data_IF_476579411611
#
_entry.id   IF_476579411611
#
_cell.length_a   1.000
_cell.length_b   1.000
_cell.length_c   1.000
_cell.angle_alpha   90.00
_cell.angle_beta   90.00
_cell.angle_gamma   90.00
#
_symmetry.space_group_name_H-M   'P 1'
#
loop_
_entity.id
_entity.type
_entity.pdbx_description
1 polymer ?
#
# COMPACT_ATOMS: atom_id res chain seq x y z
N UNK A 1 -7.72 -2.04 0.33
CA UNK A 1 -6.43 -2.40 -0.62
C UNK A 1 -6.52 -2.69 -2.19
N UNK A 2 -6.51 -3.60 -2.14
CA UNK A 2 -6.81 -4.98 -3.06
C UNK A 2 -7.56 -3.94 -4.83
N UNK A 3 -8.15 -3.56 -4.44
CA UNK A 3 -8.91 -2.50 -5.57
C UNK A 3 -7.77 -1.63 -6.19
N UNK A 4 -7.26 -1.50 -5.63
CA UNK A 4 -5.72 -0.18 -6.31
C UNK A 4 -4.35 -1.18 -6.91
N UNK A 5 -4.98 -2.38 -6.25
CA UNK A 5 -3.12 -3.65 -6.57
C UNK A 5 -3.91 -4.31 -8.10
N UNK A 6 -3.42 -3.35 -9.70
CA UNK A 6 -3.85 -3.72 -10.71
C UNK A 6 -2.81 -5.14 -11.30
N UNK A 7 -1.99 -5.72 -10.58
CA UNK A 7 -0.97 -6.47 -10.96
C UNK A 7 -1.94 -7.94 -10.85
N UNK A 8 -1.20 -8.73 -11.51
CA UNK A 8 -1.93 -10.38 -11.48
C UNK A 8 -1.15 -11.11 -10.22
N UNK A 9 -1.54 -11.70 -9.65
CA UNK A 9 -1.08 -12.59 -8.68
C UNK A 9 -1.90 -13.33 -7.31
N UNK A 10 -3.07 -12.91 -7.78
CA UNK A 10 -4.17 -13.38 -6.89
C UNK A 10 -5.22 -14.77 -7.13
N UNK A 11 -5.48 -15.22 -6.49
CA UNK A 11 -6.65 -16.20 -6.50
C UNK A 11 -5.76 -17.50 -6.93
N UNK A 12 -4.66 -18.27 -7.14
CA UNK A 12 -4.34 -19.09 -7.91
C UNK A 12 -4.85 -20.21 -7.01
N UNK A 13 -4.52 -20.00 -5.92
CA UNK A 13 -4.71 -20.74 -4.98
C UNK A 13 -5.78 -21.27 -4.43
N UNK A 14 -6.95 -20.26 -4.51
CA UNK A 14 -8.33 -20.11 -4.33
C UNK A 14 -9.06 -20.36 -5.51
N UNK A 15 -9.37 -20.06 -6.36
CA UNK A 15 -9.90 -20.30 -7.57
C UNK A 15 -9.46 -20.60 -9.09
N UNK A 16 -8.14 -21.03 -8.69
CA UNK A 16 -7.10 -21.86 -10.14
C UNK A 16 -7.51 -20.71 -11.48
N UNK A 17 -7.43 -19.34 -10.74
CA UNK A 17 -7.34 -18.08 -12.04
C UNK A 17 -5.89 -17.34 -11.53
N UNK A 18 -5.42 -16.92 -12.52
CA UNK A 18 -4.55 -15.91 -12.02
C UNK A 18 -5.16 -14.45 -12.58
N UNK A 19 -5.85 -13.71 -11.25
CA UNK A 19 -6.55 -12.29 -11.37
C UNK A 19 -5.37 -10.96 -10.47
N UNK A 20 -5.97 -10.09 -11.08
CA UNK A 20 -6.12 -8.72 -10.61
C UNK A 20 -6.73 -8.79 -9.30
N UNK A 21 -5.67 -7.39 -8.47
CA UNK A 21 -6.16 -7.62 -6.93
C UNK A 21 -7.53 -7.27 -7.19
N UNK A 22 -8.60 -6.29 -8.60
CA UNK A 22 -9.77 -5.58 -8.67
C UNK A 22 -10.77 -7.05 -9.13
N UNK A 23 -10.14 -7.76 -9.65
CA UNK A 23 -10.88 -9.17 -9.87
C UNK A 23 -11.01 -9.87 -8.80
N UNK A 24 -10.23 -9.89 -7.95
CA UNK A 24 -10.35 -11.15 -6.82
C UNK A 24 -10.77 -10.52 -5.57
N UNK A 25 -11.07 -9.41 -5.45
CA UNK A 25 -11.73 -8.56 -4.66
C UNK A 25 -13.50 -8.31 -5.31
N UNK A 26 -13.55 -8.42 -6.61
CA UNK A 26 -14.94 -8.41 -6.94
C UNK A 26 -15.43 -9.96 -6.54
N UNK A 27 -15.26 -10.90 -6.96
CA UNK A 27 -15.07 -12.69 -6.55
C UNK A 27 -15.42 -12.68 -5.46
N UNK A 28 -15.17 -12.14 -4.15
CA UNK A 28 -15.41 -12.62 -2.72
C UNK A 28 -16.57 -11.63 -2.61
N UNK A 29 -16.41 -10.12 -2.96
CA UNK A 29 -18.17 -9.14 -3.04
C UNK A 29 -18.83 -9.74 -3.12
N UNK A 30 -18.94 -10.36 -4.62
CA UNK A 30 -19.98 -11.17 -5.10
C UNK A 30 -20.52 -12.61 -4.02
N UNK A 31 -19.54 -13.14 -3.77
CA UNK A 31 -19.86 -14.46 -2.77
C UNK A 31 -20.43 -14.20 -1.21
N UNK A 32 -20.36 -12.68 -1.00
CA UNK A 32 -20.65 -12.06 0.09
C UNK A 32 -22.20 -11.70 -0.19
N UNK A 33 -22.52 -11.49 -1.30
CA UNK A 33 -23.86 -11.06 -1.76
C UNK A 33 -24.67 -12.35 -2.12
N UNK A 34 -24.03 -13.03 -2.90
CA UNK A 34 -24.66 -14.50 -2.97
C UNK A 34 -25.17 -15.31 -1.95
N UNK A 35 -24.47 -15.43 -0.60
CA UNK A 35 -24.56 -15.86 0.74
C UNK A 35 -25.62 -14.64 1.78
N UNK A 36 -26.40 -13.82 1.16
CA UNK A 36 -26.80 -12.86 1.55
C UNK A 36 -26.12 -12.33 3.19
N UNK A 37 -24.75 -11.80 3.21
CA UNK A 37 -23.75 -11.81 4.81
C UNK A 37 -24.45 -10.45 4.87
N UNK A 38 -24.77 -9.85 5.77
CA UNK A 38 -25.07 -8.58 5.68
C UNK A 38 -23.91 -7.57 6.36
N UNK A 39 -23.36 -6.36 5.63
CA UNK A 39 -22.37 -5.75 5.37
C UNK A 39 -22.77 -4.17 6.01
N UNK A 40 -22.00 -3.18 6.48
CA UNK A 40 -22.10 -1.64 6.36
C UNK A 40 -21.11 -0.55 5.85
N UNK A 41 -20.98 -0.14 5.10
CA UNK A 41 -20.36 0.89 4.18
C UNK A 41 -20.21 1.80 5.00
N UNK A 42 -19.56 2.70 4.72
CA UNK A 42 -19.07 4.00 5.33
C UNK A 42 -19.26 4.19 6.68
N UNK A 43 -18.66 3.08 7.15
CA UNK A 43 -19.15 2.40 8.45
C UNK A 43 -17.50 2.72 9.61
N UNK A 44 -17.19 3.69 10.64
CA UNK A 44 -15.95 3.44 11.20
C UNK A 44 -16.28 3.20 12.21
N UNK A 45 -15.06 2.11 13.13
CA UNK A 45 -15.63 1.39 14.34
C UNK A 45 -14.52 2.34 15.11
N UNK A 46 -14.93 2.95 16.16
CA UNK A 46 -14.58 3.83 17.46
C UNK A 46 -14.07 3.00 18.07
N UNK A 47 -14.53 2.28 18.68
CA UNK A 47 -14.02 1.45 19.93
C UNK A 47 -14.86 0.20 19.95
N UNK A 48 -13.85 -0.96 20.32
CA UNK A 48 -14.29 -2.40 20.69
C UNK A 48 -13.72 -2.46 22.20
N UNK A 49 -14.87 -3.13 22.68
CA UNK A 49 -14.34 -3.48 24.45
C UNK A 49 -14.51 -5.08 24.87
N UNK A 50 -14.24 -5.78 25.97
CA UNK A 50 -13.65 -6.96 26.39
C UNK A 50 -15.14 -7.69 26.31
N UNK A 51 -16.30 -7.09 26.33
CA UNK A 51 -17.42 -7.96 26.64
C UNK A 51 -18.09 -7.44 25.30
N UNK A 52 -16.93 -7.68 24.27
CA UNK A 52 -17.81 -8.10 22.26
C UNK A 52 -18.38 -6.69 22.15
N UNK A 53 -18.62 -5.58 22.39
CA UNK A 53 -19.62 -4.67 22.17
C UNK A 53 -18.30 -3.53 21.34
N UNK A 54 -19.42 -3.23 20.21
CA UNK A 54 -18.73 -2.27 19.22
C UNK A 54 -19.06 -1.11 19.28
N UNK A 55 -18.63 -0.07 18.59
CA UNK A 55 -19.32 1.09 18.48
C UNK A 55 -18.58 1.52 17.63
N UNK A 56 -19.80 1.85 16.66
CA UNK A 56 -19.39 2.39 15.11
C UNK A 56 -19.92 3.56 14.94
N UNK A 57 -19.57 4.20 13.56
CA UNK A 57 -20.94 5.68 13.29
C UNK A 57 -20.52 5.55 11.75
N UNK A 58 -21.69 5.90 11.62
CA UNK A 58 -22.23 5.75 10.17
C UNK A 58 -23.05 7.07 9.32
N UNK A 59 -23.00 7.59 8.47
CA UNK A 59 -23.33 8.89 8.06
C UNK A 59 -25.35 8.57 8.19
N UNK A 60 -25.39 7.63 7.76
CA UNK A 60 -27.23 7.63 7.96
C UNK A 60 -27.76 7.22 9.28
N UNK A 61 -26.87 6.35 10.15
CA UNK A 61 -27.35 5.40 11.55
C UNK A 61 -26.93 6.66 12.83
N UNK A 62 -25.64 7.41 12.45
CA UNK A 62 -25.30 7.89 13.45
C UNK A 62 -24.30 6.95 14.09
N UNK A 63 -24.31 7.31 15.49
CA UNK A 63 -23.83 6.16 16.57
C UNK A 63 -24.76 4.73 16.48
N UNK A 64 -24.06 3.83 16.64
CA UNK A 64 -24.22 2.41 16.59
C UNK A 64 -23.55 1.48 17.27
N UNK A 65 -24.49 0.87 17.95
CA UNK A 65 -23.41 -0.29 18.99
C UNK A 65 -23.90 -1.61 18.36
N UNK A 66 -23.06 -2.41 18.73
CA UNK A 66 -22.98 -4.07 17.99
C UNK A 66 -22.90 -4.71 19.18
N UNK A 67 -23.61 -5.48 19.56
CA UNK A 67 -23.12 -6.92 20.50
C UNK A 67 -22.67 -7.78 19.37
N UNK A 68 -21.83 -8.19 19.50
CA UNK A 68 -21.00 -9.01 18.73
C UNK A 68 -20.98 -10.92 20.05
N UNK A 69 -21.16 -11.86 19.83
CA UNK A 69 -20.75 -13.02 19.85
C UNK A 69 -19.36 -13.15 19.61
N UNK A 70 -18.83 -12.83 18.38
CA UNK A 70 -17.17 -13.19 18.45
C UNK A 70 -17.03 -12.19 17.11
N UNK A 71 -15.19 -11.63 17.08
CA UNK A 71 -14.67 -10.22 16.46
C UNK A 71 -13.95 -11.40 15.88
N UNK A 72 -13.88 -10.70 14.56
CA UNK A 72 -12.56 -10.96 13.61
C UNK A 72 -12.07 -9.69 13.39
N UNK A 73 -10.70 -9.89 13.76
CA UNK A 73 -10.33 -8.12 13.01
C UNK A 73 -9.40 -8.86 11.49
N UNK A 74 -10.02 -8.13 10.88
CA UNK A 74 -9.37 -7.66 9.49
C UNK A 74 -9.29 -6.47 8.41
N UNK A 75 -8.84 -5.52 9.12
CA UNK A 75 -8.85 -4.72 8.77
C UNK A 75 -7.51 -3.88 8.29
N UNK A 76 -6.58 -5.22 7.75
CA UNK A 76 -5.52 -4.69 7.42
C UNK A 76 -4.36 -4.31 7.90
N UNK A 77 -3.04 -3.81 7.86
CA UNK A 77 -1.85 -3.31 8.01
C UNK A 77 -1.77 -1.91 7.69
N UNK A 78 -0.86 -0.47 8.75
CA UNK A 78 -1.01 0.28 7.89
C UNK A 78 0.11 0.12 7.80
N UNK A 79 0.75 1.03 6.49
CA UNK A 79 2.30 1.43 6.34
C UNK A 79 3.12 2.43 7.04
N UNK A 80 3.93 1.99 7.20
CA UNK A 80 4.72 3.17 8.22
C UNK A 80 5.11 4.44 7.27
N UNK A 81 4.78 5.46 7.88
CA UNK A 81 5.31 6.46 7.17
C UNK A 81 6.24 7.41 7.64
N UNK A 82 6.66 8.30 7.28
CA UNK A 82 8.23 9.29 6.99
C UNK A 82 7.98 9.57 8.54
N UNK A 83 7.22 9.59 9.40
CA UNK A 83 6.99 10.19 10.79
C UNK A 83 7.54 8.89 11.85
N UNK A 84 6.90 7.78 11.25
CA UNK A 84 6.88 6.52 12.16
C UNK A 84 8.69 5.92 11.81
N UNK A 85 9.40 6.65 10.79
CA UNK A 85 10.61 5.79 10.42
C UNK A 85 11.94 7.03 10.78
N UNK A 86 11.27 7.97 11.67
CA UNK A 86 11.88 9.77 12.29
C UNK A 86 12.82 9.97 10.90
N UNK A 87 12.74 10.04 9.78
CA UNK A 87 13.42 10.80 8.60
C UNK A 87 13.63 11.97 9.20
N UNK A 88 14.73 12.61 9.18
CA UNK A 88 14.92 14.03 9.33
C UNK A 88 14.80 14.87 8.21
N UNK A 89 14.65 16.33 8.03
CA UNK A 89 14.64 16.82 7.07
C UNK A 89 13.07 17.69 7.02
N UNK A 90 12.95 18.59 5.21
CA UNK A 90 11.81 19.12 5.29
C UNK A 90 10.60 18.26 5.01
N UNK A 91 9.24 18.75 5.08
CA UNK A 91 8.26 17.97 5.16
C UNK A 91 7.37 18.49 3.60
N UNK A 92 8.22 19.03 2.85
CA UNK A 92 7.03 19.41 1.66
C UNK A 92 6.17 18.11 0.85
N UNK A 93 5.69 18.81 -0.34
CA UNK A 93 4.98 17.79 -0.59
C UNK A 93 5.75 16.31 -1.70
N UNK A 94 5.29 15.43 -1.90
CA UNK A 94 6.04 14.32 -2.89
C UNK A 94 6.30 13.55 -1.96
N UNK A 95 5.57 13.45 -0.30
CA UNK A 95 6.80 12.26 0.60
C UNK A 95 5.43 11.55 0.64
N UNK A 96 5.42 9.75 0.00
CA UNK A 96 4.02 9.30 0.42
C UNK A 96 4.51 8.11 0.84
N UNK A 97 3.33 7.51 1.35
CA UNK A 97 3.67 5.87 1.45
C UNK A 97 3.37 4.97 -0.03
N UNK A 98 3.86 4.17 -0.19
CA UNK A 98 3.50 2.78 -1.18
C UNK A 98 2.03 3.10 -1.65
N UNK A 99 1.43 2.94 -0.68
CA UNK A 99 -0.09 2.83 -1.19
C UNK A 99 -0.78 3.77 -1.17
N UNK A 100 -0.35 5.01 -0.61
CA UNK A 100 -0.88 6.04 -1.13
C UNK A 100 -0.37 6.41 -2.35
N UNK A 101 0.74 6.40 -2.84
CA UNK A 101 1.37 6.66 -4.27
C UNK A 101 0.82 5.74 -5.47
N UNK A 102 0.22 4.54 -4.95
CA UNK A 102 -0.49 3.14 -5.56
C UNK A 102 -2.14 3.57 -5.79
N UNK A 103 -2.78 4.03 -4.69
CA UNK A 103 -3.80 5.06 -5.11
C UNK A 103 -3.52 6.50 -5.77
N UNK A 104 -2.71 7.05 -6.12
CA UNK A 104 -2.79 8.42 -6.78
C UNK A 104 -2.70 7.55 -8.24
N UNK A 105 -2.00 6.69 -8.61
CA UNK A 105 -1.46 6.03 -10.14
C UNK A 105 -2.63 5.34 -10.85
N UNK A 106 -3.19 4.78 -9.95
CA UNK A 106 -4.13 3.27 -10.45
C UNK A 106 -5.63 3.70 -9.57
N UNK A 107 -5.71 4.83 -9.28
CA UNK A 107 -7.63 4.74 -8.74
C UNK A 107 -7.29 6.21 -9.16
N UNK A 108 -6.81 7.49 -9.14
CA UNK A 108 -7.10 8.65 -9.69
C UNK A 108 -6.36 9.55 -10.72
N UNK A 109 -5.33 8.25 -11.17
CA UNK A 109 -4.92 8.75 -12.75
C UNK A 109 -3.64 9.58 -12.63
N UNK A 110 -3.17 10.09 -11.24
CA UNK A 110 -2.32 11.00 -11.45
C UNK A 110 -0.70 10.20 -10.76
N UNK A 111 0.06 11.06 -11.84
CA UNK A 111 1.46 10.46 -11.52
C UNK A 111 2.25 11.89 -10.41
N UNK A 112 2.30 10.97 -8.87
CA UNK A 112 2.62 11.89 -8.22
C UNK A 112 4.19 12.90 -7.98
N UNK A 113 4.97 11.98 -9.24
CA UNK A 113 6.58 12.48 -9.40
C UNK A 113 6.93 12.02 -10.39
N UNK A 114 7.63 12.73 -10.84
CA UNK A 114 9.03 12.11 -12.49
C UNK A 114 9.96 11.44 -12.27
N UNK A 115 10.20 12.09 -10.78
CA UNK A 115 11.76 11.54 -10.15
C UNK A 115 11.19 10.97 -9.09
N UNK A 116 11.81 9.63 -9.02
CA UNK A 116 10.95 8.63 -7.88
C UNK A 116 12.13 7.83 -6.77
N UNK A 117 12.37 8.36 -5.60
CA UNK A 117 13.59 7.16 -4.68
C UNK A 117 12.15 6.59 -3.95
N UNK A 118 12.69 5.17 -3.96
CA UNK A 118 11.54 4.21 -2.77
C UNK A 118 12.44 3.73 -1.57
N UNK A 119 12.38 4.03 -0.65
CA UNK A 119 12.65 3.79 0.92
C UNK A 119 11.69 2.11 0.97
N UNK A 120 12.83 1.07 1.11
CA UNK A 120 12.30 -0.44 1.08
C UNK A 120 11.67 -1.07 -0.04
N UNK A 121 12.95 -2.25 0.06
CA UNK A 121 12.53 -3.34 -0.91
C UNK A 121 11.02 -4.39 -0.89
N UNK A 122 10.52 -4.27 0.14
CA UNK A 122 9.34 -5.17 0.22
C UNK A 122 8.41 -5.22 -1.04
N UNK A 123 7.93 -6.06 -1.62
CA UNK A 123 7.02 -6.05 -2.25
C UNK A 123 6.45 -4.90 -2.96
N UNK A 124 5.68 -4.42 -1.91
CA UNK A 124 4.50 -3.19 -2.58
C UNK A 124 5.64 -2.15 -3.20
N UNK A 125 7.06 -1.84 -2.21
CA UNK A 125 7.79 -1.05 -3.03
C UNK A 125 8.29 -1.34 -4.47
N UNK A 126 8.63 -2.71 -4.97
CA UNK A 126 9.32 -3.41 -5.65
C UNK A 126 8.29 -3.24 -7.21
N UNK A 127 7.22 -3.56 -6.62
CA UNK A 127 5.79 -3.54 -7.41
C UNK A 127 5.98 -1.83 -7.80
N UNK A 128 5.88 -1.13 -7.31
CA UNK A 128 5.99 0.28 -7.11
C UNK A 128 6.61 1.18 -8.20
N UNK A 129 8.07 0.59 -8.06
CA UNK A 129 9.30 0.41 -8.70
C UNK A 129 8.97 0.77 -10.08
N UNK A 130 8.53 -0.48 -10.59
CA UNK A 130 7.78 -1.25 -11.79
C UNK A 130 6.65 -0.33 -12.69
N UNK A 131 5.81 -0.43 -11.59
CA UNK A 131 4.62 1.13 -11.88
C UNK A 131 5.18 2.25 -12.21
N UNK A 132 5.54 2.68 -11.39
CA UNK A 132 6.37 4.29 -11.32
C UNK A 132 6.81 4.25 -13.33
N UNK A 133 7.89 3.25 -13.59
CA UNK A 133 8.42 3.72 -15.02
C UNK A 133 7.49 3.25 -16.07
N UNK A 134 6.52 2.00 -15.86
CA UNK A 134 5.41 2.19 -16.83
C UNK A 134 4.75 3.59 -16.96
N UNK A 135 4.56 4.34 -16.32
CA UNK A 135 3.78 5.54 -15.91
C UNK A 135 4.80 6.53 -16.12
N UNK A 136 6.03 5.99 -16.93
CA UNK A 136 7.17 7.50 -17.73
C UNK A 136 7.32 8.02 -16.25
N UNK A 137 8.08 7.59 -14.96
CA UNK A 137 8.88 8.61 -14.31
C UNK A 137 9.57 7.71 -14.27
N UNK A 138 10.59 8.26 -14.07
CA UNK A 138 12.31 7.51 -13.60
C UNK A 138 12.57 7.26 -12.04
N UNK A 139 12.81 5.78 -11.77
CA UNK A 139 13.12 5.56 -10.53
C UNK A 139 14.48 5.43 -10.16
N UNK A 140 15.07 6.27 -9.68
CA UNK A 140 16.54 7.05 -9.19
C UNK A 140 17.11 5.55 -8.84
N UNK A 141 16.61 5.56 -7.79
CA UNK A 141 16.72 4.08 -7.03
C UNK A 141 15.92 3.42 -5.90
N UNK A 142 15.79 1.77 -5.65
CA UNK A 142 15.72 1.56 -4.11
C UNK A 142 16.47 1.32 -3.44
N UNK A 143 15.92 1.98 -2.17
CA UNK A 143 17.23 1.69 -0.91
C UNK A 143 16.44 0.75 0.37
N UNK A 144 17.31 0.05 0.80
CA UNK A 144 17.28 -1.20 1.36
C UNK A 144 18.45 -1.12 2.64
N UNK A 145 17.50 -0.85 3.89
CA UNK A 145 18.09 -0.98 5.12
C UNK A 145 18.92 -2.66 4.99
N UNK A 146 18.90 -3.57 4.58
CA UNK A 146 19.36 -5.06 5.07
C UNK A 146 19.78 -5.21 3.82
N UNK A 147 21.16 -6.32 4.06
CA UNK A 147 21.89 -6.53 3.01
C UNK A 147 21.09 -7.17 2.14
N UNK A 148 20.07 -7.66 2.17
CA UNK A 148 19.17 -8.15 0.68
C UNK A 148 17.48 -8.09 0.92
N UNK A 149 16.91 -8.20 -0.49
CA UNK A 149 15.53 -7.92 -0.34
C UNK A 149 14.58 -8.50 0.24
N UNK A 150 13.64 -7.40 1.04
CA UNK A 150 12.37 -8.29 1.93
C UNK A 150 11.25 -8.76 0.64
N UNK A 151 11.17 -8.29 -0.38
CA UNK A 151 10.49 -8.64 -1.35
C UNK A 151 10.66 -10.17 -1.73
N UNK A 152 9.82 -10.68 -2.63
CA UNK A 152 9.77 -12.00 -3.26
C UNK A 152 10.90 -11.91 -4.34
N UNK A 153 11.55 -13.38 -4.87
CA UNK A 153 12.60 -13.01 -5.91
C UNK A 153 12.33 -12.62 -7.17
N UNK A 154 10.99 -13.58 -7.31
CA UNK A 154 10.15 -13.03 -8.65
C UNK A 154 9.59 -11.75 -8.74
N UNK A 155 9.73 -10.38 -8.25
CA UNK A 155 8.78 -9.14 -7.90
C UNK A 155 10.61 -8.62 -8.26
N UNK A 156 11.61 -8.97 -7.47
CA UNK A 156 12.97 -8.38 -7.93
C UNK A 156 13.49 -8.42 -8.98
N UNK A 157 12.90 -9.79 -10.07
CA UNK A 157 13.47 -9.96 -10.92
C UNK A 157 12.22 -9.33 -12.21
N UNK A 158 10.86 -9.13 -11.97
CA UNK A 158 10.20 -8.59 -12.40
C UNK A 158 10.19 -7.05 -12.44
N UNK A 159 10.24 -6.79 -11.39
CA UNK A 159 10.66 -5.37 -10.84
C UNK A 159 11.96 -4.23 -11.07
N UNK A 160 12.53 -4.71 -10.77
CA UNK A 160 13.69 -4.06 -10.42
C UNK A 160 14.76 -4.48 -11.55
N UNK A 161 15.50 -6.04 -11.54
CA UNK A 161 16.30 -6.30 -12.98
C UNK A 161 15.71 -5.72 -14.15
N UNK A 162 14.61 -6.62 -14.71
CA UNK A 162 14.00 -5.76 -15.63
C UNK A 162 13.61 -4.88 -16.19
N UNK A 163 13.68 -3.92 -15.12
CA UNK A 163 14.18 -2.21 -15.73
C UNK A 163 15.20 -1.57 -15.18
N UNK A 164 16.33 -2.34 -15.21
CA UNK A 164 17.47 -1.68 -14.85
C UNK A 164 18.13 -0.71 -13.32
N UNK A 165 16.56 -0.76 -12.78
CA UNK A 165 16.86 -0.14 -11.13
C UNK A 165 17.89 -0.20 -10.27
N UNK A 166 18.55 0.85 -9.94
CA UNK A 166 19.32 0.69 -9.07
C UNK A 166 18.67 0.26 -7.49
N UNK A 167 19.58 -0.84 -7.22
CA UNK A 167 19.31 -1.00 -5.40
C UNK A 167 20.33 -0.70 -4.19
N UNK A 168 20.71 -0.18 -3.66
CA UNK A 168 20.98 0.35 -2.24
C UNK A 168 21.07 -0.70 -1.25
N UNK A 169 21.58 -1.55 -0.49
CA UNK A 169 21.63 -2.25 -0.04
C UNK A 169 22.44 -1.76 1.39
N UNK A 170 22.26 -2.11 2.62
CA UNK A 170 22.69 -1.30 3.75
C UNK A 170 22.33 -0.16 3.81
N UNK A 171 21.52 0.74 3.55
CA UNK A 171 21.51 1.74 3.24
C UNK A 171 20.14 2.38 3.51
N UNK A 172 19.58 3.82 3.74
CA UNK A 172 18.57 4.17 4.23
C UNK A 172 18.49 5.85 3.76
N UNK A 173 17.34 6.20 3.41
CA UNK A 173 17.39 7.53 3.62
C UNK A 173 17.71 8.58 5.15
N UNK A 174 18.89 9.16 5.20
CA UNK A 174 19.24 9.63 6.07
C UNK A 174 18.74 11.39 6.31
N UNK A 175 17.97 11.92 5.09
CA UNK A 175 17.62 13.27 5.33
C UNK A 175 16.83 13.77 3.68
N UNK A 176 15.73 13.67 4.10
CA UNK A 176 14.70 14.96 3.28
C UNK A 176 15.01 16.37 2.96
N UNK A 177 15.24 16.88 1.88
CA UNK A 177 15.23 17.96 1.25
C UNK A 177 14.40 18.46 0.05
N UNK A 178 14.05 19.87 0.37
CA UNK A 178 13.38 20.39 -0.47
C UNK A 178 12.46 21.56 0.28
N UNK A 179 11.46 22.71 -0.83
CA UNK A 179 11.04 23.50 0.02
C UNK A 179 9.93 23.50 0.31
N UNK A 180 8.97 23.92 -0.63
CA UNK A 180 7.30 23.19 -0.81
C UNK A 180 7.50 21.56 -1.60
N UNK A 181 8.12 21.64 -2.50
CA UNK A 181 8.62 19.75 -2.18
C UNK A 181 9.70 18.92 -2.42
N UNK A 182 9.61 17.81 -2.05
CA UNK A 182 10.99 17.23 -2.50
C UNK A 182 11.90 17.74 -2.88
N UNK A 183 12.69 17.50 -3.32
CA UNK A 183 13.67 18.10 -4.45
C UNK A 183 15.04 17.24 -4.35
N UNK A 184 15.24 16.51 -3.45
CA UNK A 184 16.39 15.80 -3.11
C UNK A 184 15.91 14.56 -1.64
N UNK A 185 17.14 13.84 -1.65
CA UNK A 185 17.31 12.60 -0.43
C UNK A 185 18.88 12.27 -0.39
N UNK A 186 18.94 12.64 0.97
CA UNK A 186 20.28 12.04 1.18
C UNK A 186 20.43 10.05 1.55
N UNK A 187 21.27 9.71 0.92
CA UNK A 187 21.03 7.93 1.35
C UNK A 187 22.41 7.62 2.11
N UNK A 188 22.42 7.19 3.10
CA UNK A 188 23.75 6.51 4.08
C UNK A 188 23.90 4.92 4.37
#
# INVERSE_FOLDING_TARGET
>A
VLQQCIHNVFGLHRFGEDLTGVEFARKYRDMVEELNIPYMLDTFVIEMNDQRQITAVNPEEGLIQIQAKAIVLAMGCRERTRNNLLIPGTRGAGILTAGSAQRYLNINGYLPGRKVVILGSGDIGLIMARQFVLEGAEVEAVVEVMPYSGGLPRNMKQCIEDFDIPVYYESTVSEIKGKERVSSVVVS
#
